data_IF_353267069225
#
_entry.id   IF_353267069225
#
_cell.length_a   1.000
_cell.length_b   1.000
_cell.length_c   1.000
_cell.angle_alpha   90.00
_cell.angle_beta   90.00
_cell.angle_gamma   90.00
#
_symmetry.space_group_name_H-M   'P 1'
#
loop_
_entity.id
_entity.type
_entity.pdbx_description
1 polymer ?
#
# COMPACT_ATOMS: atom_id res chain seq x y z
N UNK A 1 -0.33 -18.49 3.71
CA UNK A 1 -2.09 -18.74 4.05
C UNK A 1 -2.41 -17.71 4.60
N UNK A 2 -3.84 -17.41 3.46
CA UNK A 2 -4.12 -16.09 3.25
C UNK A 2 -5.30 -15.69 4.68
N UNK A 3 -5.40 -14.84 5.37
CA UNK A 3 -6.16 -14.59 6.33
C UNK A 3 -7.11 -14.15 5.81
N UNK A 4 -8.60 -14.49 5.99
CA UNK A 4 -10.11 -14.23 5.18
C UNK A 4 -10.00 -13.10 6.05
N UNK A 5 -11.07 -12.09 4.84
CA UNK A 5 -11.63 -11.03 5.21
C UNK A 5 -12.62 -11.02 5.77
N UNK A 6 -13.15 -11.83 7.08
CA UNK A 6 -14.41 -12.15 7.48
C UNK A 6 -14.42 -11.67 8.90
N UNK A 7 -15.53 -11.26 9.57
CA UNK A 7 -15.79 -10.43 10.69
C UNK A 7 -15.53 -11.57 12.08
N UNK A 8 -15.42 -13.20 11.76
CA UNK A 8 -14.65 -13.60 12.74
C UNK A 8 -13.28 -13.28 12.83
N UNK A 9 -12.51 -13.69 12.31
CA UNK A 9 -11.34 -13.72 11.83
C UNK A 9 -10.99 -11.57 12.42
N UNK A 10 -11.55 -10.97 12.21
CA UNK A 10 -11.48 -9.64 12.33
C UNK A 10 -11.22 -9.31 13.84
N UNK A 11 -12.52 -9.91 14.45
CA UNK A 11 -12.85 -9.85 16.17
C UNK A 11 -11.88 -10.77 16.35
N UNK A 12 -11.57 -11.54 15.82
CA UNK A 12 -10.40 -11.99 16.75
C UNK A 12 -9.04 -11.32 16.98
N UNK A 13 -8.04 -10.81 15.49
CA UNK A 13 -7.31 -9.81 15.53
C UNK A 13 -7.60 -8.70 16.59
N UNK A 14 -9.02 -8.23 16.55
CA UNK A 14 -8.92 -6.87 17.22
C UNK A 14 -8.83 -7.43 18.81
N UNK A 15 -9.38 -8.11 19.28
CA UNK A 15 -9.68 -8.63 20.59
C UNK A 15 -7.93 -9.28 21.00
N UNK A 16 -7.69 -9.63 20.21
CA UNK A 16 -5.63 -10.14 20.47
C UNK A 16 -4.91 -8.33 20.39
N UNK A 17 -4.97 -7.56 20.10
CA UNK A 17 -4.53 -5.77 19.72
C UNK A 17 -5.15 -5.35 20.83
N UNK A 18 -6.31 -5.34 21.20
CA UNK A 18 -7.07 -5.03 22.70
C UNK A 18 -6.03 -5.31 23.84
N UNK A 19 -6.26 -6.67 24.01
CA UNK A 19 -6.13 -7.34 25.12
C UNK A 19 -3.88 -7.32 25.34
N UNK A 20 -3.18 -7.20 24.06
CA UNK A 20 -1.94 -6.76 24.06
C UNK A 20 -1.54 -4.86 24.51
N UNK A 21 -2.58 -3.98 24.20
CA UNK A 21 -2.30 -2.88 24.43
C UNK A 21 -2.78 -2.44 26.10
N UNK A 22 -3.80 -3.01 26.48
CA UNK A 22 -4.47 -3.00 28.01
C UNK A 22 -3.03 -3.28 29.00
N UNK A 23 -2.88 -4.49 28.20
CA UNK A 23 -1.36 -5.06 28.87
C UNK A 23 -0.06 -3.99 28.98
N UNK A 24 0.20 -3.60 28.37
CA UNK A 24 0.95 -2.66 27.61
C UNK A 24 0.87 -1.21 29.01
N UNK A 25 -0.47 -1.00 28.55
CA UNK A 25 -0.73 0.28 29.71
C UNK A 25 -1.49 0.51 30.83
N UNK A 26 -1.63 -1.51 30.95
CA UNK A 26 -1.97 -1.15 32.41
C UNK A 26 -3.96 -0.16 32.23
N UNK A 27 -4.17 0.01 31.08
CA UNK A 27 -5.56 0.68 31.57
C UNK A 27 -6.76 -0.33 30.11
N UNK A 28 -7.91 -0.68 30.85
CA UNK A 28 -8.79 -0.98 29.66
C UNK A 28 -9.78 -0.27 28.60
N UNK A 29 -8.77 -0.07 27.94
CA UNK A 29 -9.06 0.29 26.39
C UNK A 29 -10.40 -0.18 25.47
N UNK A 30 -10.30 -1.61 25.95
CA UNK A 30 -11.70 -2.01 24.87
C UNK A 30 -12.69 -1.63 25.84
N UNK A 31 -12.89 -0.92 26.87
CA UNK A 31 -14.88 -0.41 27.46
C UNK A 31 -14.62 1.15 27.32
N UNK A 32 -13.70 1.98 26.31
CA UNK A 32 -13.58 3.10 26.34
C UNK A 32 -14.10 3.41 24.54
N UNK A 33 -13.70 2.08 23.79
CA UNK A 33 -14.23 1.81 22.54
C UNK A 33 -15.35 2.32 21.73
N UNK A 34 -15.81 3.17 21.65
CA UNK A 34 -17.01 3.89 21.33
C UNK A 34 -17.23 3.81 19.61
N UNK A 35 -16.24 3.15 18.58
CA UNK A 35 -16.12 3.56 17.59
C UNK A 35 -15.29 2.18 16.64
N UNK A 36 -15.33 1.90 15.83
CA UNK A 36 -14.28 0.84 15.34
C UNK A 36 -14.44 0.80 14.15
N UNK A 37 -13.67 1.11 12.90
CA UNK A 37 -13.87 1.00 11.51
C UNK A 37 -12.35 -0.09 11.06
N UNK A 38 -13.41 -1.20 10.49
CA UNK A 38 -12.44 -1.92 9.70
C UNK A 38 -11.42 -1.63 8.40
N UNK A 39 -9.87 -1.83 8.05
CA UNK A 39 -9.56 -1.36 6.35
C UNK A 39 -8.94 -2.45 6.43
N UNK A 40 -9.41 -3.68 5.36
CA UNK A 40 -8.47 -4.57 5.19
C UNK A 40 -8.47 -4.79 3.75
N UNK A 41 -7.82 -5.70 3.02
CA UNK A 41 -7.40 -6.41 1.26
C UNK A 41 -8.17 -5.74 1.15
N UNK A 42 -9.78 -6.27 1.09
CA UNK A 42 -10.75 -6.10 0.20
C UNK A 42 -11.42 -4.61 0.29
N UNK A 43 -11.31 -3.51 1.34
CA UNK A 43 -11.35 -1.89 1.07
C UNK A 43 -9.94 -1.57 0.34
N UNK A 44 -8.80 -2.20 -0.10
CA UNK A 44 -7.64 -1.74 -0.50
C UNK A 44 -8.27 -2.02 -2.09
N UNK A 45 -8.11 -3.12 -2.60
CA UNK A 45 -8.92 -3.74 -3.81
C UNK A 45 -10.14 -2.86 -3.95
N UNK A 46 -10.81 -2.61 -3.45
CA UNK A 46 -12.34 -2.06 -3.66
C UNK A 46 -11.86 -0.08 -3.82
N UNK A 47 -11.46 -0.18 -3.31
CA UNK A 47 -11.36 1.86 -3.19
C UNK A 47 -9.99 2.62 -4.16
N UNK A 48 -8.94 1.32 -3.79
CA UNK A 48 -7.82 2.38 -4.60
C UNK A 48 -7.62 1.41 -5.70
N UNK A 49 -8.22 0.15 -6.19
CA UNK A 49 -7.63 -0.49 -7.51
C UNK A 49 -6.36 -1.32 -7.18
N UNK A 50 -6.04 -1.26 -5.88
CA UNK A 50 -4.62 -1.99 -5.47
C UNK A 50 -4.56 -3.74 -5.67
N UNK A 51 -3.99 -4.04 -6.66
CA UNK A 51 -3.29 -5.59 -6.99
C UNK A 51 -3.71 -6.12 -6.09
N UNK A 52 -4.16 -7.15 -5.42
CA UNK A 52 -4.12 -8.04 -4.59
C UNK A 52 -4.09 -7.51 -3.40
N UNK A 53 -4.88 -6.09 -2.93
CA UNK A 53 -5.23 -5.20 -2.03
C UNK A 53 -4.04 -5.11 -1.43
N UNK A 54 -2.65 -4.66 -1.99
CA UNK A 54 -1.34 -4.17 -1.70
C UNK A 54 -1.75 -2.43 -0.79
N UNK A 55 -0.69 -2.61 -0.12
CA UNK A 55 -0.72 -1.25 0.77
C UNK A 55 0.41 -0.19 0.61
N UNK A 56 1.57 -1.10 0.14
CA UNK A 56 2.76 -0.95 -0.32
C UNK A 56 3.55 -0.92 -1.41
N UNK A 57 2.72 -1.33 -2.22
CA UNK A 57 3.26 -1.43 -4.08
C UNK A 57 4.49 -3.11 -3.59
N UNK A 58 5.16 -2.66 -4.87
CA UNK A 58 5.86 -3.91 -5.13
C UNK A 58 6.64 -4.56 -3.49
N UNK A 59 6.96 -5.72 -3.57
CA UNK A 59 8.11 -6.03 -2.24
C UNK A 59 9.34 -5.95 -2.59
N UNK A 60 9.89 -5.31 -1.52
CA UNK A 60 11.46 -4.77 -1.57
C UNK A 60 12.73 -6.14 -1.29
N UNK A 61 12.10 -7.15 -2.67
CA UNK A 61 13.03 -8.19 -2.64
C UNK A 61 14.25 -7.43 -3.95
N UNK A 62 15.88 -8.21 -3.60
CA UNK A 62 16.55 -7.68 -4.20
C UNK A 62 16.37 -7.30 -5.38
N UNK A 63 15.75 -8.68 -6.19
CA UNK A 63 15.19 -8.21 -8.02
C UNK A 63 14.56 -7.59 -7.74
N UNK A 64 13.58 -6.58 -6.94
CA UNK A 64 12.66 -5.22 -7.16
C UNK A 64 13.17 -4.00 -6.58
N UNK A 65 14.44 -3.64 -6.72
CA UNK A 65 15.21 -2.76 -5.96
C UNK A 65 15.63 -1.94 -7.38
N UNK A 66 16.33 -0.68 -7.26
CA UNK A 66 17.13 -0.28 -7.95
C UNK A 66 16.46 -0.05 -9.46
N UNK A 67 17.80 -0.57 -10.43
CA UNK A 67 17.28 -0.80 -12.04
C UNK A 67 16.41 -1.67 -12.08
N UNK A 68 16.07 -2.86 -11.64
CA UNK A 68 15.40 -4.04 -12.05
C UNK A 68 13.35 -3.48 -11.84
N UNK A 69 13.70 -2.18 -10.94
CA UNK A 69 11.93 -2.05 -11.53
C UNK A 69 11.35 -1.72 -12.57
N UNK A 70 10.38 -1.99 -12.36
CA UNK A 70 9.47 -1.81 -13.49
C UNK A 70 9.79 0.18 -14.09
N UNK A 71 10.05 0.19 -15.74
CA UNK A 71 9.94 1.29 -16.24
C UNK A 71 9.25 1.97 -15.94
N UNK A 72 8.94 3.46 -16.00
CA UNK A 72 8.34 4.61 -16.56
C UNK A 72 7.59 4.82 -17.65
N UNK A 73 8.67 4.63 -18.74
CA UNK A 73 8.38 4.43 -20.36
C UNK A 73 7.41 2.91 -20.69
N UNK A 74 6.42 3.07 -21.31
CA UNK A 74 5.73 1.85 -22.18
C UNK A 74 7.16 1.69 -23.33
N UNK A 75 7.25 0.45 -23.28
CA UNK A 75 8.29 -0.29 -24.51
C UNK A 75 7.62 -0.32 -25.86
N UNK A 76 5.97 -0.46 -26.00
CA UNK A 76 4.92 -1.36 -26.88
C UNK A 76 4.54 0.19 -27.09
N UNK A 77 3.18 0.83 -26.49
CA UNK A 77 2.95 1.89 -26.73
C UNK A 77 3.53 3.59 -26.92
N UNK A 78 3.29 4.05 -27.63
CA UNK A 78 3.76 5.42 -27.85
C UNK A 78 3.38 6.12 -26.86
N UNK A 79 3.95 7.25 -26.13
CA UNK A 79 3.76 8.76 -25.38
C UNK A 79 2.54 7.66 -24.34
N UNK A 80 3.28 6.67 -23.71
CA UNK A 80 2.55 5.91 -22.52
C UNK A 80 3.36 6.17 -21.20
N UNK A 81 3.12 6.67 -20.43
CA UNK A 81 4.17 6.69 -18.95
C UNK A 81 3.42 6.58 -18.22
N UNK A 82 4.34 5.61 -16.72
CA UNK A 82 3.48 5.13 -15.43
C UNK A 82 4.13 6.41 -14.32
N UNK A 83 3.32 6.37 -13.34
CA UNK A 83 3.96 7.10 -11.88
C UNK A 83 3.19 6.53 -10.80
N UNK A 84 3.70 6.85 -10.07
CA UNK A 84 3.44 6.00 -8.19
C UNK A 84 3.80 4.92 -8.05
N UNK A 85 3.06 4.56 -6.82
CA UNK A 85 4.28 3.50 -6.19
C UNK A 85 4.99 2.39 -6.46
N UNK A 86 4.06 2.10 -7.64
CA UNK A 86 4.76 0.78 -8.50
C UNK A 86 6.14 0.94 -9.67
N UNK A 87 5.84 2.23 -9.60
CA UNK A 87 7.45 2.54 -10.75
C UNK A 87 8.54 3.09 -9.90
N UNK A 88 9.47 3.76 -10.53
CA UNK A 88 10.35 4.49 -9.77
C UNK A 88 10.00 5.44 -9.60
N UNK A 89 10.40 6.37 -7.81
CA UNK A 89 11.13 5.23 -7.23
C UNK A 89 11.10 3.96 -6.09
N UNK A 90 9.71 4.15 -5.84
CA UNK A 90 9.08 3.46 -4.97
C UNK A 90 7.58 3.76 -4.51
N UNK A 91 7.36 2.95 -3.11
CA UNK A 91 6.36 3.11 -2.52
C UNK A 91 6.53 3.82 -1.27
N UNK A 92 5.11 4.35 -0.83
CA UNK A 92 5.38 5.46 0.01
C UNK A 92 4.89 7.07 -0.60
N UNK A 93 4.33 8.40 0.08
CA UNK A 93 4.13 9.30 -0.13
C UNK A 93 5.48 10.42 -0.90
N UNK A 94 6.11 10.51 -0.34
CA UNK A 94 7.08 11.12 -0.93
C UNK A 94 7.89 10.18 -2.17
N UNK A 95 8.32 9.55 -2.51
CA UNK A 95 8.68 8.28 -3.64
C UNK A 95 7.54 8.29 -4.33
N UNK A 96 6.07 8.32 -4.73
CA UNK A 96 4.76 8.80 -4.76
C UNK A 96 5.06 9.99 -5.45
N UNK A 97 4.84 11.09 -5.23
CA UNK A 97 5.36 12.46 -5.51
C UNK A 97 6.29 12.94 -6.66
N UNK A 98 7.42 12.59 -5.71
CA UNK A 98 9.08 12.37 -6.97
C UNK A 98 8.94 11.25 -8.44
N UNK A 99 7.98 10.77 -8.61
CA UNK A 99 7.49 9.55 -9.72
C UNK A 99 6.76 10.39 -10.44
N UNK A 100 5.56 11.47 -9.83
CA UNK A 100 4.96 12.40 -11.13
C UNK A 100 5.61 13.46 -11.68
N UNK A 101 6.98 13.91 -10.65
CA UNK A 101 7.60 14.86 -11.34
C UNK A 101 8.84 14.31 -12.14
N UNK A 102 9.12 12.93 -12.42
CA UNK A 102 10.41 11.98 -12.92
C UNK A 102 8.96 12.08 -14.15
N UNK A 103 8.00 11.08 -14.31
CA UNK A 103 7.22 11.42 -15.30
C UNK A 103 6.85 12.69 -16.29
N UNK A 104 6.88 13.53 -15.96
CA UNK A 104 6.63 14.75 -16.00
C UNK A 104 7.60 15.41 -17.19
N UNK A 105 8.90 15.17 -16.44
CA UNK A 105 10.40 15.40 -16.94
C UNK A 105 10.20 14.26 -17.91
N UNK A 106 9.99 13.13 -17.71
CA UNK A 106 10.75 12.04 -19.28
C UNK A 106 9.56 12.28 -20.37
N UNK A 107 8.56 12.98 -20.44
CA UNK A 107 7.00 13.44 -20.94
C UNK A 107 7.45 14.44 -21.93
N UNK A 108 8.19 15.58 -21.33
CA UNK A 108 8.92 16.92 -21.95
C UNK A 108 10.06 16.77 -22.20
N UNK A 109 11.27 15.37 -22.36
CA UNK A 109 12.21 15.28 -23.25
C UNK A 109 12.16 14.45 -23.94
N UNK A 110 10.95 13.84 -24.50
CA UNK A 110 10.76 13.14 -25.80
C UNK A 110 10.19 13.88 -26.93
N UNK A 111 9.85 15.17 -26.64
CA UNK A 111 9.58 16.46 -27.57
C UNK A 111 10.92 16.80 -27.72
#
# INVERSE_FOLDING_TARGET
TEIEDNESAVNAIYNNIIKRLESYTGEAIGEHVIFKKQVAKKHFKDTYNAFKGNAYGLANTLMQTATLKPKMVNKKVNNLFYTGQLTVPGPGVPPSIISGEIAAKLINNQN
#
